data_IF_408401611079
#
_entry.id   IF_408401611079
#
_cell.length_a   1.000
_cell.length_b   1.000
_cell.length_c   1.000
_cell.angle_alpha   90.00
_cell.angle_beta   90.00
_cell.angle_gamma   90.00
#
_symmetry.space_group_name_H-M   'P 1'
#
loop_
_entity.id
_entity.type
_entity.pdbx_description
1 polymer ?
#
# COMPACT_ATOMS: atom_id res chain seq x y z
N UNK A 1 22.36 -51.23 -8.49
CA UNK A 1 22.79 -49.87 -9.62
C UNK A 1 22.14 -48.78 -9.14
N UNK A 2 23.31 -47.95 -8.30
CA UNK A 2 24.56 -46.95 -8.70
C UNK A 2 24.52 -46.46 -9.36
N UNK A 3 24.52 -45.39 -8.52
CA UNK A 3 25.09 -43.47 -9.06
C UNK A 3 23.95 -42.22 -8.95
N UNK A 4 23.86 -41.41 -7.79
CA UNK A 4 23.72 -39.94 -8.29
C UNK A 4 24.46 -39.33 -8.99
N UNK A 5 24.38 -38.01 -9.72
CA UNK A 5 25.41 -36.67 -8.69
C UNK A 5 24.60 -36.02 -8.85
N UNK A 6 24.75 -35.39 -7.72
CA UNK A 6 25.83 -34.18 -6.90
C UNK A 6 26.00 -32.79 -8.57
N UNK A 7 25.88 -31.92 -8.48
CA UNK A 7 26.47 -30.85 -8.83
C UNK A 7 25.98 -29.61 -7.92
N UNK A 8 27.44 -28.82 -7.97
CA UNK A 8 27.72 -28.25 -7.30
C UNK A 8 28.22 -27.07 -7.84
N UNK A 9 28.50 -25.75 -7.32
CA UNK A 9 29.33 -24.17 -8.00
C UNK A 9 28.81 -23.64 -9.08
N UNK A 10 28.21 -22.37 -8.75
CA UNK A 10 29.45 -21.72 -9.55
C UNK A 10 28.42 -19.83 -9.28
N UNK A 11 29.57 -19.69 -8.12
CA UNK A 11 30.08 -18.01 -7.27
C UNK A 11 30.33 -17.48 -8.82
N UNK A 12 29.89 -16.29 -9.04
CA UNK A 12 30.46 -14.82 -9.78
C UNK A 12 30.61 -13.71 -9.29
N UNK A 13 31.52 -13.36 -9.10
CA UNK A 13 32.03 -11.76 -8.36
C UNK A 13 32.22 -11.26 -9.53
N UNK A 14 32.28 -9.84 -10.21
CA UNK A 14 32.72 -8.78 -10.09
C UNK A 14 31.93 -8.33 -11.78
N UNK A 15 31.78 -6.75 -12.01
CA UNK A 15 32.72 -5.52 -12.01
C UNK A 15 32.35 -4.26 -11.61
N UNK A 16 32.74 -3.22 -11.31
CA UNK A 16 32.91 -2.12 -11.47
C UNK A 16 32.20 -1.63 -12.63
N UNK A 17 31.68 -0.21 -12.16
CA UNK A 17 32.16 0.72 -13.59
C UNK A 17 31.86 2.10 -12.39
N UNK A 18 33.13 3.30 -12.90
CA UNK A 18 33.41 4.13 -12.12
C UNK A 18 33.03 5.54 -13.26
N UNK A 19 32.07 6.25 -13.18
CA UNK A 19 31.93 7.34 -13.63
C UNK A 19 30.99 8.06 -12.86
N UNK A 20 31.32 9.30 -12.63
CA UNK A 20 32.53 10.32 -12.75
C UNK A 20 31.62 11.39 -13.11
N UNK A 21 30.84 12.14 -12.95
CA UNK A 21 30.84 13.75 -13.08
C UNK A 21 30.32 15.06 -11.88
N UNK A 22 31.62 16.02 -11.80
CA UNK A 22 31.36 17.39 -11.28
C UNK A 22 30.57 17.97 -12.02
N UNK A 23 29.32 18.75 -10.90
CA UNK A 23 28.89 20.16 -11.60
C UNK A 23 29.30 20.98 -9.96
N UNK A 24 30.45 21.54 -9.99
CA UNK A 24 30.00 22.72 -8.84
C UNK A 24 29.37 23.74 -9.89
N UNK A 25 27.82 24.11 -8.87
CA UNK A 25 27.78 25.20 -9.01
C UNK A 25 27.10 26.30 -8.22
N UNK A 26 28.28 27.17 -7.89
CA UNK A 26 28.35 28.15 -7.05
C UNK A 26 27.98 29.36 -7.17
N UNK A 27 26.70 29.84 -6.69
CA UNK A 27 26.22 31.21 -7.00
C UNK A 27 25.14 31.47 -7.11
N UNK A 28 23.73 32.44 -5.68
CA UNK A 28 23.93 33.70 -6.35
C UNK A 28 23.00 34.28 -4.81
N UNK A 29 23.69 35.08 -4.54
CA UNK A 29 23.37 36.44 -3.68
C UNK A 29 22.01 36.39 -2.96
N UNK A 30 22.17 36.85 -2.06
CA UNK A 30 20.72 37.20 -0.98
C UNK A 30 20.01 38.25 -1.45
N UNK A 31 18.86 38.18 -1.03
CA UNK A 31 17.97 39.40 -0.93
C UNK A 31 17.17 39.34 0.53
N UNK A 32 17.60 40.41 1.45
CA UNK A 32 17.15 40.38 2.91
C UNK A 32 15.95 41.47 2.15
N UNK A 33 14.91 41.27 2.48
CA UNK A 33 13.39 41.71 2.31
C UNK A 33 12.89 41.91 4.05
N UNK A 34 13.34 43.48 4.50
CA UNK A 34 12.46 43.70 5.61
C UNK A 34 10.91 43.56 5.32
N UNK A 35 10.57 42.92 6.43
CA UNK A 35 8.86 42.46 6.69
C UNK A 35 8.84 43.38 7.93
N UNK A 36 8.01 44.14 7.92
CA UNK A 36 8.14 45.13 9.13
C UNK A 36 6.79 44.54 10.09
N UNK A 37 7.26 44.74 11.03
CA UNK A 37 6.31 44.49 12.11
C UNK A 37 4.79 44.75 11.85
N UNK A 38 3.95 43.23 11.90
CA UNK A 38 2.70 43.30 12.07
C UNK A 38 2.76 41.48 13.14
N UNK A 39 2.74 42.14 14.63
CA UNK A 39 2.60 41.06 15.68
C UNK A 39 1.20 41.27 15.56
N UNK A 40 0.53 40.22 15.00
CA UNK A 40 -0.97 39.94 15.48
C UNK A 40 -0.75 38.75 16.37
N UNK A 41 -1.24 39.51 18.10
CA UNK A 41 -1.68 38.99 18.93
C UNK A 41 -2.96 37.98 18.88
N UNK A 42 -2.63 36.91 18.68
CA UNK A 42 -3.57 35.83 18.22
C UNK A 42 -4.09 35.10 19.86
N UNK A 43 -5.35 35.75 19.85
CA UNK A 43 -5.52 35.08 21.63
C UNK A 43 -5.39 33.49 21.96
N UNK A 44 -4.49 33.69 22.95
CA UNK A 44 -4.08 32.42 23.94
C UNK A 44 -5.76 32.02 24.27
N UNK A 45 -6.23 31.44 23.50
CA UNK A 45 -8.28 31.31 24.07
C UNK A 45 -9.00 30.33 23.43
N UNK A 46 -8.82 29.29 22.87
CA UNK A 46 -9.43 28.41 22.24
C UNK A 46 -9.01 27.22 22.84
N UNK A 47 -9.17 25.85 23.45
CA UNK A 47 -8.62 24.89 23.10
C UNK A 47 -8.44 24.55 21.75
N UNK A 48 -7.43 24.39 21.13
CA UNK A 48 -7.90 23.72 20.18
C UNK A 48 -8.10 22.09 20.19
N UNK A 49 -9.71 21.84 19.99
CA UNK A 49 -10.58 20.65 20.27
C UNK A 49 -9.01 19.60 19.93
N UNK A 50 -9.17 19.05 21.01
CA UNK A 50 -7.88 17.44 20.77
C UNK A 50 -8.80 16.19 20.53
N UNK A 51 -10.08 16.76 20.31
CA UNK A 51 -10.67 15.26 19.64
C UNK A 51 -10.47 15.38 18.47
N UNK A 52 -10.18 16.20 17.43
CA UNK A 52 -10.43 15.55 16.15
C UNK A 52 -8.55 15.17 15.40
N UNK A 53 -7.72 15.29 16.61
CA UNK A 53 -6.62 14.96 16.31
C UNK A 53 -6.56 13.02 16.08
N UNK A 54 -6.43 11.89 15.16
CA UNK A 54 -6.56 10.73 15.11
C UNK A 54 -5.38 10.37 15.99
N UNK A 55 -5.61 8.93 16.45
CA UNK A 55 -4.71 8.27 17.25
C UNK A 55 -4.48 7.17 16.28
N UNK A 56 -3.21 7.24 15.80
CA UNK A 56 -2.82 5.43 15.12
C UNK A 56 -3.29 4.46 15.69
N UNK A 57 -2.81 4.65 17.14
CA UNK A 57 -3.21 3.48 18.12
C UNK A 57 -4.25 2.78 18.09
N UNK A 58 -5.69 3.77 18.35
CA UNK A 58 -6.91 3.53 18.52
C UNK A 58 -7.58 3.37 16.97
N UNK A 59 -6.82 3.34 16.02
CA UNK A 59 -7.75 3.77 14.85
C UNK A 59 -7.49 2.02 14.46
N UNK A 60 -8.42 1.45 13.56
CA UNK A 60 -8.23 0.37 12.55
C UNK A 60 -8.42 0.33 11.25
N UNK A 61 -7.99 -0.53 10.62
CA UNK A 61 -8.48 -1.06 8.65
C UNK A 61 -8.24 -1.79 8.69
N UNK A 62 -9.72 -2.39 8.49
CA UNK A 62 -9.69 -3.86 7.86
C UNK A 62 -10.10 -4.26 6.63
N UNK A 63 -9.72 -5.06 5.81
CA UNK A 63 -8.88 -6.00 6.49
C UNK A 63 -7.43 -6.18 6.92
N UNK A 64 -7.14 -4.94 6.41
CA UNK A 64 -5.10 -4.47 6.03
C UNK A 64 -4.21 -5.23 7.33
N UNK A 65 -5.20 -4.42 8.34
CA UNK A 65 -4.46 -5.03 9.82
C UNK A 65 -4.21 -6.24 10.19
N UNK A 66 -4.92 -6.81 9.93
CA UNK A 66 -5.20 -8.69 9.93
C UNK A 66 -3.82 -9.23 8.98
N UNK A 67 -3.99 -8.56 8.07
CA UNK A 67 -2.98 -9.22 6.73
C UNK A 67 -1.59 -8.61 6.60
N UNK A 68 -1.37 -7.36 7.74
CA UNK A 68 -0.40 -6.98 8.06
C UNK A 68 0.09 -6.47 6.49
N UNK A 69 -0.65 -6.28 5.48
CA UNK A 69 -0.50 -5.46 4.13
C UNK A 69 -1.90 -5.06 3.73
N UNK A 70 -1.78 -4.35 2.29
CA UNK A 70 -3.41 -4.03 1.67
C UNK A 70 -2.61 -4.74 0.24
N UNK A 71 -4.55 -5.18 -0.06
CA UNK A 71 -4.74 -6.17 -1.27
C UNK A 71 -5.38 -4.88 -2.06
N UNK A 72 -4.62 -5.02 -3.01
CA UNK A 72 -5.55 -4.12 -4.73
C UNK A 72 -5.84 -5.42 -4.98
N UNK A 73 -6.61 -4.75 -6.11
CA UNK A 73 -7.49 -6.24 -6.85
C UNK A 73 -8.55 -4.91 -8.76
N UNK A 74 -7.88 -5.48 -9.43
CA UNK A 74 -9.03 -5.14 -10.33
C UNK A 74 -10.49 -5.35 -9.94
N UNK A 75 -11.17 -4.28 -10.10
CA UNK A 75 -12.53 -4.49 -10.00
C UNK A 75 -13.48 -4.41 -10.42
N UNK A 76 -13.72 -4.72 -11.63
CA UNK A 76 -14.48 -5.17 -13.16
C UNK A 76 -14.59 -6.57 -12.94
N UNK A 77 -15.64 -7.46 -12.71
CA UNK A 77 -17.17 -6.66 -12.47
C UNK A 77 -17.48 -6.44 -11.09
N UNK A 78 -16.54 -6.76 -10.28
CA UNK A 78 -16.61 -7.13 -8.87
C UNK A 78 -15.78 -6.96 -8.37
N UNK A 79 -15.56 -5.65 -6.96
CA UNK A 79 -14.50 -5.86 -5.89
C UNK A 79 -14.41 -7.34 -4.85
N UNK A 80 -13.46 -7.96 -5.01
CA UNK A 80 -13.00 -8.82 -3.85
C UNK A 80 -13.32 -8.48 -2.81
N UNK A 81 -13.63 -9.13 -2.02
CA UNK A 81 -13.94 -8.53 -0.47
C UNK A 81 -12.57 -7.89 0.30
N UNK A 82 -10.98 -8.96 0.26
CA UNK A 82 -9.73 -8.27 0.39
C UNK A 82 -9.32 -7.01 0.00
N UNK A 83 -10.50 -6.04 -0.52
CA UNK A 83 -10.26 -5.00 -1.50
C UNK A 83 -10.84 -3.87 -0.53
N UNK A 84 -12.19 -3.98 0.07
CA UNK A 84 -13.03 -3.16 0.53
C UNK A 84 -12.72 -3.10 1.91
N UNK A 85 -12.28 -1.87 1.92
CA UNK A 85 -11.47 -1.42 3.12
C UNK A 85 -12.33 -0.59 4.09
N UNK A 86 -12.59 -1.20 5.26
CA UNK A 86 -13.40 0.07 6.72
C UNK A 86 -12.30 0.07 7.07
N UNK A 87 -12.27 1.51 7.49
CA UNK A 87 -11.11 2.56 8.56
C UNK A 87 -12.08 3.23 9.37
N UNK A 88 -11.83 2.77 10.75
CA UNK A 88 -12.43 3.47 12.05
C UNK A 88 -11.30 4.49 12.34
N UNK A 89 -11.55 5.84 12.66
CA UNK A 89 -10.84 7.16 12.91
C UNK A 89 -11.46 7.40 14.28
N UNK A 90 -10.28 6.97 15.33
CA UNK A 90 -10.49 7.45 16.89
C UNK A 90 -9.15 8.19 17.03
N UNK A 91 -9.56 9.31 18.40
CA UNK A 91 -8.93 9.55 18.96
C UNK A 91 -8.50 9.30 19.91
N UNK A 92 -7.45 9.44 21.04
CA UNK A 92 -6.63 9.05 22.09
C UNK A 92 -7.26 8.85 22.86
N UNK A 93 -8.45 9.12 23.30
CA UNK A 93 -9.67 8.87 24.36
C UNK A 93 -11.05 8.00 23.85
N UNK A 94 -10.21 6.89 22.61
CA UNK A 94 -10.99 6.00 21.87
C UNK A 94 -12.59 5.95 21.26
N UNK A 95 -12.64 7.63 21.79
CA UNK A 95 -13.62 8.77 21.23
C UNK A 95 -13.58 8.66 19.24
N UNK A 96 -14.97 8.57 18.51
CA UNK A 96 -14.64 8.46 17.05
C UNK A 96 -14.74 9.81 16.16
N UNK A 97 -13.87 10.01 15.36
CA UNK A 97 -13.98 11.31 14.61
C UNK A 97 -14.56 11.49 13.72
N UNK A 98 -16.25 12.10 13.66
CA UNK A 98 -16.75 12.52 12.75
C UNK A 98 -15.62 13.46 11.49
N UNK A 99 -16.56 12.91 10.39
CA UNK A 99 -16.16 14.21 8.86
C UNK A 99 -14.20 14.15 8.80
N UNK A 100 -13.61 13.21 9.70
CA UNK A 100 -12.35 12.80 9.43
C UNK A 100 -12.12 12.69 7.42
N UNK A 101 -11.58 13.62 7.03
CA UNK A 101 -10.41 13.28 5.70
C UNK A 101 -9.87 11.83 5.65
N UNK A 102 -9.71 11.17 4.94
CA UNK A 102 -9.38 10.07 4.91
C UNK A 102 -8.69 9.64 3.53
N UNK A 103 -7.26 9.84 3.18
CA UNK A 103 -6.94 9.34 2.31
C UNK A 103 -5.75 7.54 2.36
N UNK A 104 -6.10 7.08 0.87
CA UNK A 104 -5.12 6.22 0.69
C UNK A 104 -3.89 6.42 0.11
N UNK A 105 -2.69 6.69 0.39
CA UNK A 105 -1.68 6.30 -0.93
C UNK A 105 -0.74 5.56 -1.09
N UNK A 106 -1.30 5.10 -2.17
CA UNK A 106 0.17 4.29 -2.92
C UNK A 106 1.04 4.85 -3.53
N UNK A 107 2.61 4.78 -2.80
CA UNK A 107 3.35 5.67 -3.28
C UNK A 107 3.74 5.94 -4.37
N UNK A 108 4.03 4.91 -5.15
CA UNK A 108 3.90 4.82 -6.45
C UNK A 108 2.90 4.64 -7.10
N UNK A 109 1.91 5.73 -7.92
CA UNK A 109 0.59 5.58 -8.59
C UNK A 109 0.57 4.53 -9.49
N UNK A 110 1.45 3.72 -9.42
CA UNK A 110 1.92 3.11 -11.18
C UNK A 110 0.68 1.99 -11.03
N UNK A 111 -0.20 1.72 -10.61
CA UNK A 111 -1.16 1.17 -10.74
C UNK A 111 -2.78 0.62 -9.65
N UNK A 112 -2.90 2.03 -10.11
CA UNK A 112 -4.49 2.27 -9.47
C UNK A 112 -5.40 2.20 -10.40
N UNK A 113 -6.46 1.73 -10.73
CA UNK A 113 -7.41 1.93 -11.94
C UNK A 113 -7.88 2.96 -11.91
N UNK A 114 -8.06 3.81 -12.63
CA UNK A 114 -9.04 5.09 -13.27
C UNK A 114 -10.22 5.22 -12.58
N UNK A 115 -10.80 4.62 -12.24
CA UNK A 115 -12.20 4.29 -11.49
C UNK A 115 -11.82 4.31 -9.74
N UNK A 116 -11.07 3.88 -9.51
CA UNK A 116 -10.26 3.56 -7.95
C UNK A 116 -10.69 5.19 -6.85
N UNK A 117 -11.79 4.55 -5.78
CA UNK A 117 -11.79 5.65 -4.92
C UNK A 117 -10.50 5.32 -3.70
N UNK A 118 -9.74 6.61 -3.43
CA UNK A 118 -8.62 6.00 -2.67
C UNK A 118 -8.51 7.21 -1.68
N UNK A 119 -10.08 7.64 -1.82
CA UNK A 119 -10.63 8.83 -0.40
C UNK A 119 -11.60 8.57 -0.01
N UNK A 120 -12.23 9.13 1.23
CA UNK A 120 -13.36 9.33 1.34
C UNK A 120 -13.42 10.47 3.10
N UNK A 121 -14.46 10.66 3.55
CA UNK A 121 -15.05 11.29 5.01
C UNK A 121 -15.67 10.05 5.80
N UNK A 122 -15.41 10.04 7.15
CA UNK A 122 -15.66 9.31 7.89
C UNK A 122 -17.48 9.84 8.81
N UNK A 123 -18.03 8.99 9.03
CA UNK A 123 -19.60 8.93 9.15
C UNK A 123 -19.47 9.23 11.02
N UNK A 124 -20.61 9.90 11.87
CA UNK A 124 -20.42 10.31 13.09
C UNK A 124 -19.96 9.20 13.94
N UNK A 125 -19.55 7.49 13.70
CA UNK A 125 -18.95 6.72 14.25
C UNK A 125 -17.21 6.35 14.28
N UNK A 126 -16.94 7.65 13.43
CA UNK A 126 -15.89 7.59 12.44
C UNK A 126 -15.45 6.20 11.62
N UNK A 127 -16.23 6.32 10.71
CA UNK A 127 -16.42 4.95 9.74
C UNK A 127 -16.46 5.64 8.56
N UNK A 128 -15.37 4.78 7.94
CA UNK A 128 -15.41 5.19 6.37
C UNK A 128 -15.07 3.81 5.58
N UNK A 129 -15.74 3.35 4.05
CA UNK A 129 -15.41 2.28 3.56
C UNK A 129 -15.11 3.14 2.67
N UNK A 130 -14.14 2.15 1.50
CA UNK A 130 -13.73 2.53 -0.09
C UNK A 130 -13.41 1.13 -0.29
N UNK A 131 -12.95 0.96 -1.65
CA UNK A 131 -12.83 -0.12 -2.60
C UNK A 131 -11.73 0.43 -2.95
N UNK A 132 -10.11 -0.42 -2.93
CA UNK A 132 -8.81 -0.54 -3.24
C UNK A 132 -9.53 -1.03 -4.68
N UNK A 133 -8.88 -0.40 -5.76
CA UNK A 133 -8.70 -0.68 -7.08
C UNK A 133 -7.84 -0.88 -7.80
N UNK A 134 -6.96 -1.69 -7.91
CA UNK A 134 -5.55 -1.67 -8.72
C UNK A 134 -5.00 -3.02 -9.06
N UNK A 135 -3.06 -2.74 -9.37
CA UNK A 135 -2.85 -4.22 -9.71
C UNK A 135 -1.07 -4.16 -9.20
N UNK A 136 -0.51 -4.95 -9.92
CA UNK A 136 0.59 -5.54 -9.05
C UNK A 136 1.44 -5.68 -7.64
N UNK A 137 2.76 -5.19 -7.42
CA UNK A 137 3.30 -5.50 -6.35
C UNK A 137 4.19 -4.88 -5.73
N UNK A 138 4.46 -4.62 -4.12
CA UNK A 138 5.16 -4.29 -3.65
C UNK A 138 5.35 -5.15 -2.17
N UNK A 139 6.55 -6.20 -2.23
CA UNK A 139 6.44 -6.68 -1.13
C UNK A 139 7.93 -5.81 -0.36
N UNK A 140 7.85 -5.94 1.02
CA UNK A 140 8.79 -5.60 2.26
C UNK A 140 9.39 -4.37 1.76
N UNK A 141 8.76 -3.16 1.19
CA UNK A 141 8.68 -1.87 0.72
C UNK A 141 8.64 -0.76 1.64
N UNK A 142 9.39 -0.20 2.40
CA UNK A 142 9.12 0.92 3.39
C UNK A 142 7.66 1.87 2.56
N UNK A 143 6.78 2.06 3.69
CA UNK A 143 5.35 2.90 3.31
C UNK A 143 5.17 2.55 1.60
N UNK A 144 5.04 1.16 1.58
CA UNK A 144 4.05 0.95 0.03
C UNK A 144 2.71 1.35 0.04
N UNK A 145 2.24 0.85 0.76
CA UNK A 145 0.87 1.68 1.20
C UNK A 145 1.04 2.91 2.53
N UNK A 146 0.52 3.96 2.83
CA UNK A 146 0.04 4.60 3.67
C UNK A 146 -1.59 5.47 3.56
N UNK A 147 -2.00 5.24 5.08
CA UNK A 147 -3.49 5.32 4.85
C UNK A 147 -3.66 6.81 5.92
N UNK A 148 -4.16 8.09 6.02
CA UNK A 148 -4.09 9.36 6.32
C UNK A 148 -5.24 9.63 6.71
N UNK A 149 -5.75 10.53 7.78
CA UNK A 149 -6.83 10.62 8.31
C UNK A 149 -6.75 11.82 9.01
N UNK A 150 -7.05 13.24 8.80
CA UNK A 150 -6.68 15.04 8.81
C UNK A 150 -5.35 14.90 8.48
N UNK A 151 -4.46 14.28 7.73
CA UNK A 151 -3.55 14.46 7.36
C UNK A 151 -2.17 13.95 8.34
N UNK A 152 -2.85 12.72 9.31
CA UNK A 152 -2.03 11.73 10.21
C UNK A 152 -1.57 10.99 9.52
N UNK A 153 -0.79 10.42 9.93
CA UNK A 153 -0.88 8.65 9.23
C UNK A 153 -0.88 7.95 10.18
N UNK A 154 -2.44 7.31 9.69
CA UNK A 154 -3.00 5.94 10.50
C UNK A 154 -2.01 4.97 10.65
N UNK A 155 -2.08 4.36 9.72
CA UNK A 155 -1.29 2.97 8.97
C UNK A 155 -0.22 3.09 7.86
N UNK A 156 0.99 2.59 8.07
CA UNK A 156 2.06 1.93 7.25
C UNK A 156 2.23 1.00 6.65
N UNK A 157 1.99 0.28 5.73
CA UNK A 157 1.88 -1.09 5.36
C UNK A 157 3.24 -1.20 4.79
N UNK A 158 3.90 -1.71 4.53
CA UNK A 158 5.33 -2.30 3.87
C UNK A 158 5.04 -3.65 2.52
N UNK A 159 3.82 -3.85 2.44
CA UNK A 159 3.31 -4.86 1.67
C UNK A 159 2.11 -4.60 0.96
N UNK A 160 1.95 -4.43 -0.46
CA UNK A 160 0.95 -4.13 -1.37
C UNK A 160 0.82 -5.24 -2.20
N UNK A 161 -0.39 -6.36 -2.67
CA UNK A 161 0.03 -7.52 -3.18
C UNK A 161 -1.43 -7.22 -3.90
N UNK A 162 -1.64 -7.98 -5.10
CA UNK A 162 -2.38 -8.29 -5.92
C UNK A 162 -2.49 -9.73 -6.72
N UNK A 163 -3.70 -9.67 -7.21
CA UNK A 163 -3.83 -10.93 -7.84
C UNK A 163 -3.82 -11.00 -9.34
N UNK A 164 -3.52 -9.35 -9.63
CA UNK A 164 -2.64 -9.39 -11.01
C UNK A 164 -1.51 -9.04 -10.97
N UNK A 165 -0.59 -10.19 -11.02
CA UNK A 165 0.57 -10.32 -10.84
C UNK A 165 1.59 -10.58 -12.26
N UNK A 166 2.14 -9.92 -13.11
CA UNK A 166 2.90 -10.03 -14.03
C UNK A 166 4.43 -9.40 -14.19
N UNK A 167 4.24 -8.97 -13.09
CA UNK A 167 5.89 -7.99 -12.13
C UNK A 167 5.23 -7.13 -10.99
N UNK A 168 6.13 -6.10 -10.75
CA UNK A 168 6.14 -4.91 -9.99
C UNK A 168 4.65 -3.60 -10.35
N UNK A 169 4.45 -4.47 -12.21
CA UNK A 169 4.19 -3.48 -12.90
C UNK A 169 2.80 -3.34 -12.90
N UNK A 170 2.28 -5.11 -12.93
CA UNK A 170 0.59 -5.06 -13.22
C UNK A 170 0.09 -4.63 -14.93
N UNK A 171 -0.61 -5.90 -15.55
CA UNK A 171 -1.29 -5.29 -16.51
C UNK A 171 -2.75 -4.88 -16.18
N UNK A 172 -2.92 -4.36 -14.99
CA UNK A 172 -4.55 -4.12 -14.64
C UNK A 172 -5.44 -5.20 -14.99
N UNK A 173 -5.10 -6.61 -15.25
CA UNK A 173 -6.02 -7.67 -15.50
C UNK A 173 -5.57 -8.74 -14.54
N UNK A 174 -6.31 -9.65 -14.39
CA UNK A 174 -6.11 -11.23 -14.16
C UNK A 174 -6.84 -11.89 -14.55
N UNK A 175 -5.33 -13.03 -15.59
CA UNK A 175 -5.54 -13.83 -16.66
C UNK A 175 -4.89 -14.98 -16.17
N UNK A 176 -4.71 -15.82 -17.68
CA UNK A 176 -3.91 -17.24 -16.80
C UNK A 176 -2.28 -16.85 -16.41
N UNK A 177 -1.51 -15.68 -16.88
CA UNK A 177 -0.70 -15.81 -16.44
C UNK A 177 -0.16 -15.71 -15.37
N UNK A 178 -1.21 -14.97 -14.81
CA UNK A 178 -1.26 -14.72 -12.91
C UNK A 178 -1.85 -15.86 -12.46
N UNK A 179 -2.44 -16.82 -12.98
CA UNK A 179 -2.73 -18.16 -12.43
C UNK A 179 -1.65 -19.03 -12.71
N UNK A 180 -0.54 -18.81 -13.70
CA UNK A 180 0.97 -19.64 -13.67
C UNK A 180 1.09 -19.72 -12.44
N UNK A 181 1.91 -17.93 -12.34
CA UNK A 181 2.29 -17.44 -10.93
C UNK A 181 2.28 -17.66 -9.97
N UNK A 182 0.49 -17.71 -9.67
CA UNK A 182 0.79 -18.17 -8.39
C UNK A 182 0.28 -19.64 -7.65
N UNK A 183 -0.15 -20.29 -8.90
CA UNK A 183 0.22 -22.24 -9.08
C UNK A 183 1.82 -22.12 -8.45
N UNK A 184 2.75 -21.65 -9.33
CA UNK A 184 3.82 -22.01 -9.01
C UNK A 184 4.77 -21.66 -7.51
N UNK A 185 3.82 -20.76 -6.94
CA UNK A 185 3.90 -20.42 -5.65
C UNK A 185 3.61 -21.51 -4.60
N UNK A 186 1.94 -21.55 -4.88
CA UNK A 186 1.23 -22.65 -4.03
C UNK A 186 1.57 -24.16 -3.89
N UNK A 187 2.33 -24.34 -5.38
CA UNK A 187 2.48 -26.25 -4.93
C UNK A 187 4.36 -25.25 -4.74
N UNK A 188 4.66 -24.47 -3.99
CA UNK A 188 5.85 -24.15 -3.66
C UNK A 188 7.19 -25.22 -4.99
N UNK A 189 7.03 -24.48 -5.64
CA UNK A 189 7.80 -24.72 -7.23
C UNK A 189 8.60 -22.77 -7.37
N UNK A 190 8.07 -22.03 -7.02
CA UNK A 190 8.30 -20.65 -6.69
C UNK A 190 8.26 -20.14 -5.43
N UNK A 191 9.43 -19.44 -4.77
CA UNK A 191 9.19 -18.60 -3.43
C UNK A 191 7.76 -17.82 -3.56
N UNK A 192 7.20 -17.66 -2.28
CA UNK A 192 5.96 -16.87 -1.98
C UNK A 192 6.17 -15.45 -2.24
N UNK A 193 5.89 -14.92 -2.40
CA UNK A 193 5.80 -12.91 -2.49
C UNK A 193 4.45 -12.49 -3.09
N UNK A 194 4.18 -12.30 -3.86
CA UNK A 194 3.33 -11.45 -3.97
C UNK A 194 1.53 -12.07 -3.98
N UNK A 195 1.82 -13.30 -3.62
CA UNK A 195 0.37 -14.03 -3.67
C UNK A 195 0.65 -14.00 -2.00
N UNK A 196 1.64 -14.40 -0.76
CA UNK A 196 1.28 -14.35 0.32
C UNK A 196 0.69 -13.28 0.91
N UNK A 197 -0.75 -13.53 0.35
CA UNK A 197 -1.58 -11.96 1.11
C UNK A 197 -1.60 -11.48 2.07
N UNK A 198 -1.92 -12.53 2.92
CA UNK A 198 -1.99 -12.66 4.78
C UNK A 198 -0.19 -12.67 5.34
N UNK A 199 0.65 -12.68 4.60
CA UNK A 199 2.04 -12.69 4.67
C UNK A 199 2.47 -13.43 5.78
N UNK A 200 2.01 -14.90 5.70
CA UNK A 200 2.63 -16.19 6.95
C UNK A 200 3.65 -16.20 6.25
N UNK A 201 4.08 -15.69 5.35
CA UNK A 201 5.55 -16.51 4.60
C UNK A 201 5.18 -17.99 3.62
N UNK A 202 3.73 -18.21 3.53
CA UNK A 202 3.64 -19.14 1.96
C UNK A 202 2.55 -18.74 1.49
N UNK A 203 2.45 -18.81 0.26
CA UNK A 203 1.36 -19.15 -0.48
C UNK A 203 -0.14 -20.70 0.06
N UNK A 204 -0.58 -20.38 0.26
CA UNK A 204 -1.61 -21.06 0.60
C UNK A 204 -3.07 -21.12 0.84
N UNK A 205 -3.64 -22.00 1.18
CA UNK A 205 -5.27 -21.78 1.08
C UNK A 205 -5.81 -20.34 1.44
N UNK A 206 -5.94 -19.56 2.50
CA UNK A 206 -6.06 -18.36 2.44
C UNK A 206 -5.88 -17.78 1.52
N UNK A 207 -5.19 -17.44 0.73
CA UNK A 207 -4.16 -17.12 -0.59
C UNK A 207 -5.42 -17.01 -1.91
N UNK A 208 -5.54 -18.77 -1.86
CA UNK A 208 -6.50 -19.26 -2.90
C UNK A 208 -7.94 -18.43 -2.57
N UNK A 209 -7.92 -18.24 -1.76
CA UNK A 209 -9.41 -17.74 -1.02
C UNK A 209 -9.56 -16.19 -1.81
N UNK A 210 -8.73 -15.42 -1.42
CA UNK A 210 -7.94 -13.84 -1.97
C UNK A 210 -7.79 -14.21 -3.80
N UNK A 211 -7.32 -15.17 -4.14
CA UNK A 211 -7.32 -14.93 -5.42
C UNK A 211 -7.71 -15.31 -6.52
N UNK A 212 -8.91 -16.67 -6.35
CA UNK A 212 -9.95 -17.70 -7.12
C UNK A 212 -11.21 -16.36 -7.42
N UNK A 213 -11.80 -15.37 -6.46
CA UNK A 213 -12.94 -14.77 -6.74
C UNK A 213 -12.34 -13.62 -7.96
N UNK A 214 -10.93 -13.26 -7.76
CA UNK A 214 -10.51 -12.18 -8.53
C UNK A 214 -10.53 -12.73 -10.60
N UNK A 215 -9.94 -14.12 -10.50
CA UNK A 215 -9.35 -14.66 -11.60
C UNK A 215 -10.84 -15.42 -12.36
N UNK A 216 -11.23 -15.81 -11.78
CA UNK A 216 -12.91 -16.60 -11.53
C UNK A 216 -13.53 -15.15 -12.49
N UNK A 217 -13.73 -14.04 -11.84
CA UNK A 217 -14.55 -12.92 -12.56
C UNK A 217 -13.65 -12.14 -13.65
N UNK A 218 -12.59 -12.87 -13.98
CA UNK A 218 -11.73 -11.93 -15.16
C UNK A 218 -11.44 -10.49 -14.69
N UNK A 219 -11.11 -10.81 -13.70
CA UNK A 219 -11.21 -8.82 -13.08
C UNK A 219 -10.24 -7.80 -13.63
N UNK A 220 -10.41 -7.13 -14.20
CA UNK A 220 -9.41 -6.12 -14.97
C UNK A 220 -10.15 -4.35 -14.36
N UNK A 221 -9.23 -3.68 -14.78
CA UNK A 221 -9.76 -1.87 -15.00
C UNK A 221 -10.10 -1.95 -16.14
N UNK A 222 -11.54 -0.76 -15.95
CA UNK A 222 -12.29 -0.24 -16.78
C UNK A 222 -11.81 0.51 -17.58
#
# INVERSE_FOLDING_TARGET
>A
MNRSPSFAFASRILASALLGLLFLGTGSLARAGNLADGVSIVPAGSPVLTTNIPDPSACTVTPCDQMVGVVVSPNVPNPIPATEVEVVVRNQTGSPIADAAVVFQNLDNDLVCPSAVLSGTTDAAGRVRFTLAGGGCKSDVPLAAVIKANGVSIRNYRNVKSPDFDGAGGDLKVDISDLVAFSAEFVGTSAPDCHDYDNSGTTNLADLIIFAPAFGDASHCP
#
